data_IF_996600015098
#
_entry.id   IF_996600015098
#
_cell.length_a   1.000
_cell.length_b   1.000
_cell.length_c   1.000
_cell.angle_alpha   90.00
_cell.angle_beta   90.00
_cell.angle_gamma   90.00
#
_symmetry.space_group_name_H-M   'P 1'
#
loop_
_entity.id
_entity.type
_entity.pdbx_description
1 polymer ?
#
# COMPACT_ATOMS: atom_id res chain seq x y z
N UNK A 1 -0.09 13.31 6.05
CA UNK A 1 -1.23 12.38 6.66
C UNK A 1 -0.86 11.42 7.85
N UNK A 2 -1.84 11.26 8.93
CA UNK A 2 -1.52 10.34 9.92
C UNK A 2 -1.46 9.01 9.36
N UNK A 3 -0.64 7.99 10.49
CA UNK A 3 -0.61 6.72 9.84
C UNK A 3 -1.46 5.21 9.72
N UNK A 4 -2.78 6.05 10.67
CA UNK A 4 -3.96 5.22 10.68
C UNK A 4 -4.56 5.41 9.11
N UNK A 5 -4.75 6.94 8.91
CA UNK A 5 -5.20 6.89 7.65
C UNK A 5 -4.61 6.48 6.14
N UNK A 6 -3.73 6.81 6.44
CA UNK A 6 -2.78 5.65 5.56
C UNK A 6 -2.75 4.14 5.26
N UNK A 7 -2.69 3.65 6.97
CA UNK A 7 -2.99 2.15 6.87
C UNK A 7 -4.61 1.97 6.11
N UNK A 8 -5.54 2.63 6.54
CA UNK A 8 -6.43 2.29 5.84
C UNK A 8 -7.32 2.06 4.97
N UNK A 9 -6.09 3.07 4.41
CA UNK A 9 -6.02 3.16 2.67
C UNK A 9 -5.13 1.78 1.75
N UNK A 10 -4.66 1.07 2.49
CA UNK A 10 -4.47 -0.24 2.17
C UNK A 10 -5.34 -0.97 2.70
N UNK A 11 -6.18 -1.20 3.85
CA UNK A 11 -6.54 -2.18 4.56
C UNK A 11 -8.26 -2.22 3.80
N UNK A 12 -8.75 -1.37 3.99
CA UNK A 12 -10.18 -0.78 3.34
C UNK A 12 -10.31 -1.01 1.62
N UNK A 13 -11.28 -2.25 1.39
CA UNK A 13 -11.20 -2.48 0.05
C UNK A 13 -11.22 -1.32 -0.90
N UNK A 14 -12.74 -0.67 -0.78
CA UNK A 14 -13.44 0.46 -0.39
C UNK A 14 -12.25 1.54 -1.79
N UNK A 15 -11.54 1.98 -0.45
CA UNK A 15 -10.39 2.60 -0.59
C UNK A 15 -9.10 2.07 -1.26
N UNK A 16 -8.64 1.39 -0.83
CA UNK A 16 -8.03 0.01 -2.27
C UNK A 16 -8.36 0.41 -3.81
N UNK A 17 -9.18 0.49 -4.24
CA UNK A 17 -10.37 0.05 -5.03
C UNK A 17 -9.32 1.01 -6.13
N UNK A 18 -9.68 2.17 -5.52
CA UNK A 18 -9.53 3.56 -6.02
C UNK A 18 -8.01 3.89 -6.71
N UNK A 19 -7.25 3.47 -5.71
CA UNK A 19 -5.52 3.62 -6.13
C UNK A 19 -5.16 2.39 -6.75
N UNK A 20 -5.35 0.96 -6.35
CA UNK A 20 -5.21 -0.15 -6.52
C UNK A 20 -6.13 -0.62 -7.45
N UNK A 21 -6.71 -0.29 -8.39
CA UNK A 21 -7.65 -0.96 -9.58
C UNK A 21 -6.92 -2.77 -10.17
N UNK A 22 -7.70 -3.26 -10.27
CA UNK A 22 -7.20 -4.12 -11.04
C UNK A 22 -6.14 -5.56 -10.69
N UNK A 23 -5.58 -5.47 -9.22
CA UNK A 23 -5.58 -6.27 -8.53
C UNK A 23 -6.17 -6.88 -7.49
N UNK A 24 -6.30 -8.48 -7.36
CA UNK A 24 -6.57 -9.08 -6.60
C UNK A 24 -5.53 -9.12 -5.24
N UNK A 25 -6.32 -8.43 -4.16
CA UNK A 25 -5.37 -8.28 -3.10
C UNK A 25 -5.56 -8.89 -1.83
N UNK A 26 -5.27 -10.44 -1.04
CA UNK A 26 -6.12 -10.70 -0.37
C UNK A 26 -5.19 -10.91 1.11
N UNK A 27 -5.96 -10.24 1.59
CA UNK A 27 -5.58 -9.43 3.09
C UNK A 27 -5.31 -11.08 4.23
N UNK A 28 -4.07 -11.22 4.65
CA UNK A 28 -3.89 -12.51 4.99
C UNK A 28 -4.10 -12.23 6.86
N UNK A 29 -3.10 -10.56 7.32
CA UNK A 29 -3.00 -9.98 8.32
C UNK A 29 -2.83 -8.27 8.22
N UNK A 30 -3.77 -7.77 9.18
CA UNK A 30 -3.85 -6.49 9.30
C UNK A 30 -3.64 -5.86 10.68
N UNK A 31 -2.65 -5.28 10.97
CA UNK A 31 -2.01 -4.85 12.23
C UNK A 31 -2.28 -3.19 12.32
N UNK A 32 -3.42 -2.71 13.01
CA UNK A 32 -3.66 -1.28 12.83
C UNK A 32 -3.03 -0.77 13.71
N UNK A 33 -1.93 0.47 13.29
CA UNK A 33 -1.89 0.88 12.13
C UNK A 33 -0.50 0.80 11.98
N UNK A 34 0.33 -0.32 12.09
CA UNK A 34 1.43 -0.82 11.98
C UNK A 34 2.30 -1.38 10.91
N UNK A 35 1.24 -2.32 10.59
CA UNK A 35 1.52 -2.95 9.32
C UNK A 35 0.47 -3.91 8.59
N UNK A 36 0.93 -4.56 7.04
CA UNK A 36 -0.43 -5.21 6.80
C UNK A 36 -0.04 -6.13 5.59
N UNK A 37 0.04 -7.46 5.64
CA UNK A 37 0.09 -8.47 4.66
C UNK A 37 -0.68 -9.15 4.11
N UNK A 38 -0.32 -9.29 2.38
CA UNK A 38 -1.48 -9.54 2.04
C UNK A 38 -1.33 -10.74 0.75
N UNK A 39 -1.54 -11.73 0.16
CA UNK A 39 -1.41 -12.31 -1.00
C UNK A 39 -1.91 -11.18 -2.02
N UNK A 40 -0.40 -11.15 -3.62
CA UNK A 40 -1.03 -10.70 -4.29
C UNK A 40 -1.35 -11.23 -5.35
N UNK A 41 -2.33 -10.84 -6.34
CA UNK A 41 -2.61 -11.39 -7.86
C UNK A 41 -3.37 -12.33 -8.03
N UNK A 42 -3.43 -13.09 -6.97
CA UNK A 42 -3.30 -14.67 -6.71
C UNK A 42 -2.42 -15.95 -6.91
N UNK A 43 -1.44 -15.04 -6.72
CA UNK A 43 0.15 -15.79 -7.26
C UNK A 43 0.81 -16.19 -5.90
N UNK A 44 1.94 -16.84 -6.09
CA UNK A 44 2.96 -17.05 -4.77
C UNK A 44 3.42 -15.74 -4.41
N UNK A 45 3.10 -14.64 -5.07
CA UNK A 45 3.78 -13.45 -3.75
C UNK A 45 3.63 -12.69 -3.07
N UNK A 46 3.42 -11.96 -2.13
CA UNK A 46 3.17 -11.55 -1.20
C UNK A 46 4.02 -10.08 -1.23
N UNK A 47 2.65 -9.10 -0.69
CA UNK A 47 3.14 -7.90 0.19
C UNK A 47 2.97 -7.83 1.45
N UNK A 48 4.19 -7.15 1.92
CA UNK A 48 3.95 -6.77 3.07
C UNK A 48 4.40 -5.47 3.53
N UNK A 49 2.99 -4.55 4.10
CA UNK A 49 3.27 -3.17 3.69
C UNK A 49 3.32 -2.93 5.44
N UNK A 50 4.58 -2.18 5.59
CA UNK A 50 4.69 -1.56 6.77
C UNK A 50 4.61 0.18 7.16
N UNK A 51 3.67 0.42 7.98
CA UNK A 51 3.91 1.82 8.36
C UNK A 51 4.15 2.07 9.51
N UNK A 52 5.28 3.91 9.24
CA UNK A 52 5.29 3.75 10.72
C UNK A 52 5.24 5.53 10.89
N UNK A 53 4.83 5.56 11.90
CA UNK A 53 4.32 7.38 12.32
C UNK A 53 5.46 8.00 12.24
N UNK A 54 5.60 9.41 11.50
CA UNK A 54 6.75 10.29 12.16
C UNK A 54 5.99 11.55 12.03
N UNK A 55 5.86 11.52 13.79
CA UNK A 55 5.22 12.24 14.16
C UNK A 55 4.01 12.07 13.95
N UNK A 56 2.88 13.25 14.21
CA UNK A 56 1.35 13.47 14.81
C UNK A 56 0.75 13.38 12.88
N UNK A 57 1.50 14.37 12.10
CA UNK A 57 1.04 14.69 10.97
C UNK A 57 1.51 14.02 9.82
N UNK A 58 2.84 12.94 10.06
CA UNK A 58 3.37 11.98 9.03
C UNK A 58 3.76 11.25 9.25
N UNK A 59 3.93 9.92 7.98
CA UNK A 59 3.72 8.51 8.34
C UNK A 59 4.73 8.38 6.80
N UNK A 60 5.20 7.02 7.34
CA UNK A 60 6.27 6.63 6.31
C UNK A 60 5.68 4.95 5.96
N UNK A 61 5.63 4.69 4.67
CA UNK A 61 4.83 3.25 4.13
C UNK A 61 6.08 3.20 3.71
N UNK A 62 6.75 1.52 3.81
CA UNK A 62 7.29 0.79 2.94
C UNK A 62 6.34 -0.40 2.64
N UNK A 63 6.97 -0.56 0.97
CA UNK A 63 6.24 -1.44 0.72
C UNK A 63 7.54 -2.86 0.56
N UNK A 64 6.96 -4.07 0.35
CA UNK A 64 8.09 -5.06 0.12
C UNK A 64 6.96 -5.81 -0.44
N UNK A 65 7.17 -6.02 -1.75
CA UNK A 65 7.36 -7.56 -2.26
C UNK A 65 8.02 -8.56 -2.13
N UNK A 66 7.12 -9.56 -1.65
CA UNK A 66 8.33 -11.23 -1.64
C UNK A 66 8.02 -12.13 -2.32
N UNK A 67 8.73 -13.01 -2.73
CA UNK A 67 8.95 -14.04 -3.70
C UNK A 67 8.74 -13.76 -4.89
N UNK A 68 9.50 -12.40 -5.45
CA UNK A 68 10.18 -12.50 -6.83
C UNK A 68 10.74 -13.68 -7.33
N UNK A 69 10.70 -13.75 -8.56
CA UNK A 69 11.22 -14.50 -9.15
C UNK A 69 12.87 -14.52 -10.32
N UNK A 70 12.89 -12.65 -9.95
CA UNK A 70 14.11 -12.66 -10.60
C UNK A 70 13.92 -11.09 -10.63
N UNK A 71 15.59 -10.42 -11.22
CA UNK A 71 15.81 -8.70 -11.33
C UNK A 71 15.06 -8.28 -12.17
N UNK A 72 14.29 -8.35 -13.07
CA UNK A 72 13.34 -7.60 -14.07
C UNK A 72 12.33 -7.59 -13.66
N UNK A 73 11.68 -8.70 -13.00
CA UNK A 73 9.75 -8.39 -12.13
C UNK A 73 10.36 -7.55 -11.11
N UNK A 74 10.93 -7.64 -9.97
CA UNK A 74 11.51 -6.40 -9.27
C UNK A 74 11.55 -5.21 -9.50
N UNK A 75 12.27 -5.16 -10.64
CA UNK A 75 12.03 -3.52 -11.25
C UNK A 75 10.87 -2.95 -11.85
N UNK A 76 10.33 -3.90 -12.51
CA UNK A 76 8.71 -3.91 -13.15
C UNK A 76 7.70 -3.31 -12.22
N UNK A 77 7.85 -4.04 -10.83
CA UNK A 77 7.29 -4.06 -9.39
C UNK A 77 7.38 -2.50 -9.23
N UNK A 78 8.65 -2.39 -9.21
CA UNK A 78 9.22 -0.84 -8.30
C UNK A 78 9.10 0.06 -9.83
N UNK A 79 8.75 -0.02 -10.66
CA UNK A 79 8.17 1.07 -11.36
C UNK A 79 6.79 1.07 -11.27
N UNK A 80 5.98 -0.21 -11.03
CA UNK A 80 4.75 0.01 -10.71
C UNK A 80 4.02 0.87 -9.50
N UNK A 81 4.64 0.29 -8.24
CA UNK A 81 4.55 0.79 -6.92
C UNK A 81 4.74 2.11 -6.84
N UNK A 82 5.59 2.78 -7.87
CA UNK A 82 6.07 4.50 -7.23
C UNK A 82 5.39 4.88 -8.32
N UNK A 83 3.94 4.47 -9.18
CA UNK A 83 3.23 5.03 -9.94
C UNK A 83 2.17 4.90 -9.14
N UNK A 84 1.47 3.73 -8.41
CA UNK A 84 0.20 3.61 -7.81
C UNK A 84 1.05 4.55 -6.18
N UNK A 85 1.69 4.56 -5.74
CA UNK A 85 2.26 5.09 -4.57
C UNK A 85 1.40 6.70 -4.39
N UNK A 86 2.27 7.10 -6.01
CA UNK A 86 2.11 8.52 -6.07
C UNK A 86 0.94 8.53 -6.04
N UNK A 87 -0.65 8.06 -6.84
CA UNK A 87 -1.89 8.29 -6.81
C UNK A 87 -2.34 8.07 -5.75
N UNK A 88 -1.98 7.06 -4.96
CA UNK A 88 -2.09 6.88 -3.10
C UNK A 88 -2.00 8.43 -2.73
N UNK A 89 -0.80 8.47 -2.98
CA UNK A 89 -0.82 10.50 -2.02
C UNK A 89 -1.47 11.17 -2.67
N UNK A 90 -1.61 11.06 -4.02
CA UNK A 90 -2.75 12.30 -4.45
C UNK A 90 -3.92 12.28 -3.66
N UNK A 91 -4.23 10.86 -3.67
CA UNK A 91 -5.97 10.77 -2.82
C UNK A 91 -6.42 10.96 -2.00
N UNK A 92 -4.95 10.67 -1.23
CA UNK A 92 -5.17 11.46 0.40
C UNK A 92 -4.88 12.99 0.30
N UNK A 93 -4.22 13.60 -0.15
CA UNK A 93 -4.23 14.84 -0.44
C UNK A 93 -5.30 15.40 -0.73
N UNK A 94 -5.91 15.05 -1.48
CA UNK A 94 -7.21 15.11 -2.23
C UNK A 94 -8.37 15.27 -0.99
N UNK A 95 -8.68 14.00 -0.20
CA UNK A 95 -9.55 13.48 0.70
C UNK A 95 -9.13 14.38 1.73
N UNK A 96 -7.84 14.78 2.46
CA UNK A 96 -7.19 15.79 3.07
C UNK A 96 -7.57 17.07 2.88
N UNK A 97 -7.31 17.87 1.93
CA UNK A 97 -8.36 19.34 1.84
C UNK A 97 -9.61 19.21 1.92
N UNK A 98 -10.91 18.63 2.41
CA UNK A 98 -11.90 18.67 2.06
C UNK A 98 -12.46 18.82 3.57
N UNK A 99 -11.41 19.27 4.32
CA UNK A 99 -11.95 18.98 6.12
C UNK A 99 -11.20 20.32 6.64
#
# INVERSE_FOLDING_TARGET
MPALRLFEAFADETARAHWLPDVEVRVRTATAPRSFRADWAGGPTRIVVGIDAVGESKARVNVLHEKLTGAEQAAELKAYWRDRLAALKALLETDGDQR
#
